data_IF_344394701356
#
_entry.id   IF_344394701356
#
_cell.length_a   1.000
_cell.length_b   1.000
_cell.length_c   1.000
_cell.angle_alpha   90.00
_cell.angle_beta   90.00
_cell.angle_gamma   90.00
#
_symmetry.space_group_name_H-M   'P 1'
#
loop_
_entity.id
_entity.type
_entity.pdbx_description
1 polymer ?
#
# COMPACT_ATOMS: atom_id res chain seq x y z
N UNK A 1 4.04 14.55 -15.52
CA UNK A 1 4.09 14.47 -14.08
C UNK A 1 4.82 12.82 -14.10
N UNK A 2 5.84 12.85 -13.16
CA UNK A 2 6.26 11.14 -12.92
C UNK A 2 5.36 10.54 -12.49
N UNK A 3 5.80 9.01 -13.13
CA UNK A 3 4.64 7.83 -13.34
C UNK A 3 5.29 7.07 -11.47
N UNK A 4 3.83 6.38 -11.43
CA UNK A 4 4.03 6.02 -10.26
C UNK A 4 3.12 4.26 -10.56
N UNK A 5 3.98 3.52 -10.63
CA UNK A 5 3.14 1.89 -10.93
C UNK A 5 2.77 1.03 -9.97
N UNK A 6 2.72 1.41 -8.49
CA UNK A 6 1.94 0.76 -7.42
C UNK A 6 0.83 1.79 -7.13
N UNK A 7 0.09 0.64 -7.57
CA UNK A 7 -1.35 1.22 -7.37
C UNK A 7 -1.91 0.27 -6.27
N UNK A 8 -2.73 0.99 -5.15
CA UNK A 8 -3.86 0.92 -4.46
C UNK A 8 -4.70 -0.28 -4.65
N UNK A 9 -4.84 -1.24 -3.68
CA UNK A 9 -5.71 -2.63 -4.16
C UNK A 9 -7.26 -2.07 -3.64
N UNK A 10 -8.36 -2.32 -4.25
CA UNK A 10 -9.51 -3.15 -3.83
C UNK A 10 -10.25 -2.20 -3.50
N UNK A 11 -10.01 -0.38 -3.61
CA UNK A 11 -9.99 1.09 -3.06
C UNK A 11 -11.87 1.45 -3.82
N UNK A 12 -12.20 1.04 -4.32
CA UNK A 12 -13.94 0.94 -4.87
C UNK A 12 -14.68 1.13 -3.64
N UNK A 13 -15.66 2.07 -3.77
CA UNK A 13 -16.98 1.89 -2.89
C UNK A 13 -17.82 0.88 -2.49
N UNK A 14 -17.77 -0.22 -3.10
CA UNK A 14 -18.12 -1.60 -2.75
C UNK A 14 -17.64 -2.59 -3.18
N UNK A 15 -15.94 -2.44 -2.74
CA UNK A 15 -14.92 -3.65 -2.74
C UNK A 15 -15.15 -4.81 -1.39
N UNK A 16 -14.73 -5.97 -2.14
CA UNK A 16 -15.47 -6.72 -1.42
C UNK A 16 -14.15 -7.04 0.03
N UNK A 17 -14.42 -5.96 0.85
CA UNK A 17 -13.50 -5.76 1.96
C UNK A 17 -14.45 -5.93 3.01
N UNK A 18 -13.50 -5.95 4.10
CA UNK A 18 -14.57 -6.31 5.40
C UNK A 18 -14.25 -4.62 6.39
N UNK A 19 -15.65 -4.15 6.80
CA UNK A 19 -15.57 -3.03 7.40
C UNK A 19 -14.74 -2.54 8.77
N UNK A 20 -14.64 -1.55 8.95
CA UNK A 20 -13.14 -1.12 9.79
C UNK A 20 -13.44 -1.79 11.16
N UNK A 21 -14.64 -1.47 11.66
CA UNK A 21 -14.94 -2.08 12.97
C UNK A 21 -14.43 -3.65 13.46
N UNK A 22 -15.39 -4.38 12.21
CA UNK A 22 -15.20 -5.80 11.90
C UNK A 22 -13.60 -5.85 11.72
N UNK A 23 -13.11 -5.13 10.90
CA UNK A 23 -11.79 -5.66 11.10
C UNK A 23 -10.57 -5.46 12.62
N UNK A 24 -10.83 -4.31 13.03
CA UNK A 24 -9.99 -3.79 14.49
C UNK A 24 -10.63 -5.08 15.68
N UNK A 25 -11.90 -5.51 15.56
CA UNK A 25 -12.25 -6.71 16.41
C UNK A 25 -11.68 -8.00 16.04
N UNK A 26 -11.19 -7.73 15.20
CA UNK A 26 -10.78 -9.56 14.55
C UNK A 26 -9.03 -9.67 15.44
N UNK A 27 -9.46 -11.22 15.96
CA UNK A 27 -8.11 -11.65 16.51
C UNK A 27 -7.09 -11.82 15.90
N UNK A 28 -7.43 -12.29 14.46
CA UNK A 28 -6.29 -12.60 13.34
C UNK A 28 -5.19 -11.14 13.11
N UNK A 29 -5.69 -9.84 13.46
CA UNK A 29 -4.78 -8.61 13.49
C UNK A 29 -3.63 -9.29 14.52
N UNK A 30 -3.99 -10.00 15.75
CA UNK A 30 -2.68 -10.65 16.02
C UNK A 30 -2.00 -11.76 15.97
N UNK A 31 -2.84 -12.58 15.32
CA UNK A 31 -2.50 -13.99 15.50
C UNK A 31 -1.94 -14.51 14.01
N UNK A 32 -2.50 -13.36 12.79
CA UNK A 32 -2.76 -13.87 11.49
C UNK A 32 -3.63 -15.31 11.69
N UNK A 33 -4.12 -15.15 10.09
CA UNK A 33 -4.74 -16.45 10.08
C UNK A 33 -3.98 -17.81 9.69
N UNK A 34 -4.54 -18.20 10.94
CA UNK A 34 -3.44 -19.70 11.52
C UNK A 34 -4.32 -21.20 10.56
N UNK A 35 -5.17 -21.27 10.88
CA UNK A 35 -6.16 -22.58 10.36
C UNK A 35 -7.55 -22.09 9.65
N UNK A 36 -7.37 -23.09 8.57
CA UNK A 36 -9.01 -22.98 8.32
C UNK A 36 -9.19 -21.77 6.45
N UNK A 37 -10.24 -21.77 6.32
CA UNK A 37 -10.41 -20.86 5.25
C UNK A 37 -10.29 -19.22 5.60
N UNK A 38 -9.10 -18.35 4.68
CA UNK A 38 -9.48 -17.30 5.07
C UNK A 38 -10.68 -16.80 4.24
N UNK A 39 -11.00 -15.36 4.94
CA UNK A 39 -12.13 -14.90 4.19
C UNK A 39 -11.50 -14.03 3.53
N UNK A 40 -12.40 -13.90 2.07
CA UNK A 40 -11.94 -12.88 0.77
C UNK A 40 -12.05 -11.60 1.10
N UNK A 41 -12.91 -11.36 1.96
CA UNK A 41 -13.58 -9.81 2.63
C UNK A 41 -12.02 -8.83 3.49
N UNK A 42 -11.48 -10.27 4.30
CA UNK A 42 -10.49 -10.31 5.00
C UNK A 42 -9.10 -9.76 4.69
N UNK A 43 -8.71 -10.81 3.73
CA UNK A 43 -7.79 -10.58 2.88
C UNK A 43 -7.49 -9.53 2.32
N UNK A 44 -8.67 -9.10 1.83
CA UNK A 44 -8.70 -7.85 0.78
C UNK A 44 -8.83 -6.47 1.46
N UNK A 45 -8.91 -6.57 2.90
CA UNK A 45 -8.71 -5.69 3.59
C UNK A 45 -7.40 -5.48 4.06
N UNK A 46 -6.81 -6.65 4.52
CA UNK A 46 -5.18 -6.72 4.67
C UNK A 46 -4.24 -6.17 3.49
N UNK A 47 -4.24 -6.43 2.42
CA UNK A 47 -4.04 -6.08 0.91
C UNK A 47 -4.26 -4.55 0.44
N UNK A 48 -4.91 -4.19 1.00
CA UNK A 48 -6.13 -3.02 1.21
C UNK A 48 -4.93 -1.53 2.07
N UNK A 49 -5.22 -2.34 2.86
CA UNK A 49 -4.34 -1.40 4.20
C UNK A 49 -2.69 -1.26 3.65
N UNK A 50 -1.71 -2.86 3.17
CA UNK A 50 -0.70 -2.31 2.89
C UNK A 50 -0.57 -1.77 1.20
N UNK A 51 -1.34 -1.87 0.51
CA UNK A 51 -1.45 -1.63 -1.25
C UNK A 51 -1.46 0.23 -1.00
N UNK A 52 -2.48 0.29 0.12
CA UNK A 52 -3.01 1.94 -0.24
C UNK A 52 -1.79 3.06 0.26
N UNK A 53 -0.99 2.26 1.49
CA UNK A 53 0.25 2.90 1.80
C UNK A 53 1.46 3.47 0.96
N UNK A 54 1.89 1.60 0.29
CA UNK A 54 2.64 2.11 -0.53
C UNK A 54 2.28 2.71 -1.77
N UNK A 55 1.64 2.89 -2.44
CA UNK A 55 1.25 3.35 -3.18
C UNK A 55 1.08 5.03 -3.32
N UNK A 56 0.71 5.47 -1.79
CA UNK A 56 0.18 7.10 -1.65
C UNK A 56 2.21 7.52 -1.50
N UNK A 57 2.50 6.28 -0.98
CA UNK A 57 4.76 6.51 -0.61
C UNK A 57 4.90 7.20 -2.05
N UNK A 58 4.88 5.84 -3.05
CA UNK A 58 5.45 6.23 -4.15
C UNK A 58 4.31 7.03 -5.07
N UNK A 59 3.28 7.51 -4.87
CA UNK A 59 3.06 8.71 -5.45
C UNK A 59 3.76 10.07 -4.96
N UNK A 60 3.85 10.31 -3.42
CA UNK A 60 4.41 11.36 -2.80
C UNK A 60 5.85 11.11 -3.16
N UNK A 61 6.60 9.99 -3.71
CA UNK A 61 8.26 10.45 -4.11
C UNK A 61 8.36 10.38 -5.41
N UNK A 62 7.20 9.74 -6.39
CA UNK A 62 7.64 10.21 -7.67
C UNK A 62 6.98 12.28 -7.72
N UNK A 63 6.32 12.53 -6.97
CA UNK A 63 5.54 13.87 -7.06
C UNK A 63 6.64 14.98 -6.81
N UNK A 64 7.39 14.45 -5.62
CA UNK A 64 9.03 15.48 -5.15
C UNK A 64 10.30 15.42 -5.44
N UNK A 65 10.22 14.06 -5.87
CA UNK A 65 11.85 13.92 -6.83
C UNK A 65 11.35 13.90 -7.92
N UNK A 66 10.52 14.62 -9.14
CA UNK A 66 10.33 14.64 -9.76
C UNK A 66 10.64 13.40 -10.94
N UNK A 67 10.92 11.90 -10.62
CA UNK A 67 11.73 10.77 -11.32
C UNK A 67 10.36 9.75 -11.07
N UNK A 68 10.55 8.75 -11.81
CA UNK A 68 9.42 8.23 -12.37
C UNK A 68 9.39 6.47 -11.07
N UNK A 69 8.35 6.03 -10.51
CA UNK A 69 8.64 5.32 -9.56
C UNK A 69 7.81 3.97 -10.05
N UNK A 70 8.64 3.45 -10.62
CA UNK A 70 8.26 2.03 -11.49
C UNK A 70 8.21 0.14 -10.63
N UNK A 71 7.49 -0.43 -10.84
CA UNK A 71 7.80 -1.39 -10.49
C UNK A 71 8.10 -2.57 -11.01
N UNK A 72 9.58 -2.59 -11.07
CA UNK A 72 10.69 -2.80 -11.67
C UNK A 72 11.66 -3.55 -11.00
N UNK A 73 11.11 -3.84 -9.62
CA UNK A 73 12.40 -4.62 -8.88
C UNK A 73 13.57 -4.28 -8.17
N UNK A 74 13.77 -2.49 -9.10
CA UNK A 74 14.90 -1.92 -7.70
C UNK A 74 14.62 -1.04 -6.71
N UNK A 75 14.94 -2.04 -5.93
CA UNK A 75 14.73 -1.32 -4.06
C UNK A 75 15.88 -0.65 -4.22
N UNK A 76 16.75 -0.62 -4.63
CA UNK A 76 17.91 0.76 -4.18
C UNK A 76 18.05 1.70 -4.57
N UNK A 77 17.23 1.60 -6.16
CA UNK A 77 16.76 3.12 -7.01
C UNK A 77 15.03 3.75 -6.13
N UNK A 78 14.13 2.94 -5.71
CA UNK A 78 13.18 3.54 -5.24
C UNK A 78 13.87 4.00 -3.95
N UNK A 79 14.96 3.84 -3.04
CA UNK A 79 15.03 4.43 -1.64
C UNK A 79 15.97 5.27 -1.96
N UNK A 80 16.78 5.93 -2.96
CA UNK A 80 17.51 6.99 -3.93
C UNK A 80 16.15 7.98 -3.98
N UNK A 81 15.72 7.35 -5.13
CA UNK A 81 14.42 8.44 -5.01
C UNK A 81 13.68 9.01 -4.07
N UNK A 82 13.39 8.14 -2.66
CA UNK A 82 12.86 8.77 -2.10
C UNK A 82 13.42 9.44 -0.63
N UNK A 83 14.86 9.45 -0.90
CA UNK A 83 15.76 10.72 -0.15
C UNK A 83 15.98 11.75 -0.91
N UNK A 84 15.95 11.73 -2.34
CA UNK A 84 15.37 12.74 -3.43
C UNK A 84 14.13 13.42 -2.70
N UNK A 85 13.45 12.73 -2.45
CA UNK A 85 12.18 13.77 -2.76
C UNK A 85 11.78 13.79 -0.87
N UNK A 86 11.94 12.95 -0.08
CA UNK A 86 12.01 13.91 1.42
C UNK A 86 12.82 14.59 1.88
N UNK A 87 14.20 15.24 0.95
CA UNK A 87 15.10 16.34 0.83
C UNK A 87 14.83 17.32 0.16
N UNK A 88 13.58 17.50 -0.20
CA UNK A 88 12.67 18.33 -0.63
C UNK A 88 11.70 19.67 0.36
N UNK A 89 11.83 19.31 1.85
CA UNK A 89 10.79 19.64 2.37
C UNK A 89 11.35 20.04 3.42
N UNK A 90 12.29 19.97 3.51
CA UNK A 90 13.20 20.95 4.74
C UNK A 90 14.66 21.68 3.99
#
# INVERSE_FOLDING_TARGET
MATNNFKPFATAANANVTAQDDWEALPALLSGFMAGKASSAQVNKAIRQASFIAAALAQYTANKSGLDVLDDGDLNGFISKMGTAFGKDF
#
